data_IF_140300315117
#
_entry.id   IF_140300315117
#
_cell.length_a   1.000
_cell.length_b   1.000
_cell.length_c   1.000
_cell.angle_alpha   90.00
_cell.angle_beta   90.00
_cell.angle_gamma   90.00
#
_symmetry.space_group_name_H-M   'P 1'
#
loop_
_entity.id
_entity.type
_entity.pdbx_description
1 polymer ?
#
# COMPACT_ATOMS: atom_id res chain seq x y z
N UNK A 1 -24.50 -10.43 -1.12
CA UNK A 1 -23.21 -10.57 0.14
C UNK A 1 -22.16 -9.73 -0.70
N UNK A 2 -22.06 -8.66 -0.23
CA UNK A 2 -21.34 -7.63 -0.65
C UNK A 2 -19.52 -8.12 -0.12
N UNK A 3 -18.37 -8.11 -0.96
CA UNK A 3 -17.22 -8.84 -0.93
C UNK A 3 -16.35 -8.18 0.13
N UNK A 4 -16.82 -6.70 0.69
CA UNK A 4 -16.44 -6.15 1.64
C UNK A 4 -16.78 -6.82 3.04
N UNK A 5 -17.76 -7.74 2.85
CA UNK A 5 -18.03 -7.84 4.32
C UNK A 5 -17.45 -9.07 4.59
N UNK A 6 -17.36 -9.79 3.40
CA UNK A 6 -16.29 -11.14 3.75
C UNK A 6 -14.96 -11.11 4.22
N UNK A 7 -14.41 -9.98 3.51
CA UNK A 7 -13.22 -9.71 3.52
C UNK A 7 -12.99 -9.25 4.96
N UNK A 8 -13.59 -8.00 5.32
CA UNK A 8 -13.33 -6.86 6.16
C UNK A 8 -14.26 -7.60 7.69
N UNK A 9 -14.89 -8.39 8.28
CA UNK A 9 -15.94 -9.07 8.67
C UNK A 9 -17.02 -7.89 10.23
N UNK A 10 -17.86 -7.34 8.93
CA UNK A 10 -18.69 -6.24 9.24
C UNK A 10 -17.67 -4.96 10.02
N UNK A 11 -16.69 -5.18 10.03
CA UNK A 11 -15.76 -3.77 10.59
C UNK A 11 -15.95 -3.02 9.67
N UNK A 12 -16.45 -1.74 9.62
CA UNK A 12 -16.43 -0.60 8.40
C UNK A 12 -14.44 -0.38 8.08
N UNK A 13 -14.95 -0.04 6.90
CA UNK A 13 -13.52 0.29 5.79
C UNK A 13 -12.53 1.39 6.62
N UNK A 14 -13.82 2.84 7.11
CA UNK A 14 -12.92 3.49 7.35
C UNK A 14 -12.06 3.44 8.96
N UNK A 15 -12.85 2.33 10.10
CA UNK A 15 -11.97 2.13 10.81
C UNK A 15 -11.01 1.44 10.72
N UNK A 16 -10.87 0.59 9.57
CA UNK A 16 -9.25 -0.28 9.20
C UNK A 16 -8.45 0.98 8.84
N UNK A 17 -8.72 2.09 8.00
CA UNK A 17 -7.64 3.50 7.56
C UNK A 17 -7.44 3.83 9.33
N UNK A 18 -8.30 4.47 9.89
CA UNK A 18 -7.82 4.66 10.96
C UNK A 18 -6.94 4.26 12.11
N UNK A 19 -7.27 3.05 11.78
CA UNK A 19 -6.20 1.74 12.37
C UNK A 19 -5.00 1.77 11.93
N UNK A 20 -4.82 1.85 10.56
CA UNK A 20 -3.47 2.26 9.77
C UNK A 20 -2.73 2.92 9.87
N UNK A 21 -3.63 4.41 9.92
CA UNK A 21 -3.24 5.70 10.13
C UNK A 21 -2.20 5.93 11.57
N UNK A 22 -3.04 5.25 13.00
CA UNK A 22 -2.72 5.69 14.51
C UNK A 22 -1.41 5.12 14.02
N UNK A 23 -1.15 3.53 13.78
CA UNK A 23 0.00 2.91 13.67
C UNK A 23 1.47 3.50 12.93
N UNK A 24 1.14 4.41 11.82
CA UNK A 24 1.89 4.68 11.41
C UNK A 24 1.75 6.62 11.07
N UNK A 25 2.39 6.77 12.12
CA UNK A 25 2.41 8.66 12.65
C UNK A 25 3.88 8.95 12.26
N UNK A 26 4.91 8.52 12.27
CA UNK A 26 6.34 7.97 12.11
C UNK A 26 6.14 9.05 10.40
N UNK A 27 6.54 10.31 10.98
CA UNK A 27 6.49 11.06 8.83
C UNK A 27 7.57 10.30 8.00
N UNK A 28 8.57 10.12 8.10
CA UNK A 28 9.56 9.37 7.03
C UNK A 28 8.91 7.74 7.22
N UNK A 29 8.14 7.02 7.87
CA UNK A 29 7.52 5.58 7.58
C UNK A 29 6.53 6.36 6.77
N UNK A 30 5.50 7.51 7.39
CA UNK A 30 4.30 8.00 5.86
C UNK A 30 5.13 8.36 4.75
N UNK A 31 6.60 8.86 4.58
CA UNK A 31 6.63 9.31 3.44
C UNK A 31 6.92 8.04 2.50
N UNK A 32 7.57 7.07 2.68
CA UNK A 32 8.19 5.94 2.39
C UNK A 32 7.26 5.05 2.14
N UNK A 33 5.90 4.92 2.66
CA UNK A 33 4.59 4.08 2.63
C UNK A 33 4.09 5.02 1.74
N UNK A 34 4.12 6.50 1.09
CA UNK A 34 2.92 7.07 0.29
C UNK A 34 4.01 7.06 -1.03
N UNK A 35 5.42 6.45 -1.28
CA UNK A 35 6.38 6.60 -2.29
C UNK A 35 5.62 5.31 -2.52
N UNK A 36 6.21 4.01 -1.76
CA UNK A 36 6.03 2.73 -1.23
C UNK A 36 4.76 1.83 -2.51
N UNK A 37 3.57 2.05 -1.80
CA UNK A 37 2.38 1.75 -2.32
C UNK A 37 1.93 1.92 -4.15
N UNK A 38 1.82 3.39 -4.18
CA UNK A 38 1.57 3.22 -5.86
C UNK A 38 2.71 2.69 -6.59
N UNK A 39 3.81 2.31 -6.15
CA UNK A 39 5.29 1.50 -6.58
C UNK A 39 5.04 0.02 -7.02
N UNK A 40 3.90 -0.66 -5.91
CA UNK A 40 3.38 -1.80 -6.04
C UNK A 40 2.03 -2.00 -6.52
N UNK A 41 1.09 -1.29 -6.00
CA UNK A 41 -0.27 -1.04 -6.80
C UNK A 41 0.01 -0.71 -8.69
N UNK A 42 0.82 -0.01 -8.95
CA UNK A 42 1.40 -0.15 -10.41
C UNK A 42 1.88 -1.28 -11.15
N UNK A 43 2.53 -1.73 -10.17
CA UNK A 43 3.37 -2.72 -10.99
C UNK A 43 2.99 -4.19 -11.02
N UNK A 44 1.48 -4.31 -10.36
CA UNK A 44 0.63 -5.65 -10.62
C UNK A 44 -0.30 -5.70 -11.91
N UNK A 45 -0.98 -4.06 -12.35
CA UNK A 45 -1.40 -4.32 -14.23
C UNK A 45 -0.26 -4.46 -14.40
N UNK A 46 0.76 -3.62 -15.28
CA UNK A 46 2.43 -4.00 -15.53
C UNK A 46 2.75 -5.73 -15.88
N UNK A 47 2.24 -6.64 -14.79
CA UNK A 47 2.76 -8.00 -14.75
C UNK A 47 1.73 -8.21 -15.49
N UNK A 48 0.66 -8.10 -15.84
CA UNK A 48 -0.32 -8.95 -16.53
C UNK A 48 -0.11 -8.03 -17.81
N UNK A 49 0.49 -6.84 -18.24
CA UNK A 49 0.62 -6.50 -19.39
C UNK A 49 2.36 -7.16 -20.17
N UNK A 50 3.06 -7.58 -18.93
CA UNK A 50 4.13 -8.29 -19.42
C UNK A 50 4.49 -8.88 -20.45
N UNK A 51 3.82 -9.83 -20.20
CA UNK A 51 3.54 -11.07 -21.45
C UNK A 51 3.99 -10.40 -23.43
N UNK A 52 2.91 -9.38 -23.48
CA UNK A 52 2.62 -8.74 -24.52
C UNK A 52 3.81 -8.36 -25.27
N UNK A 53 4.98 -7.91 -24.47
CA UNK A 53 6.47 -7.08 -24.61
C UNK A 53 7.55 -7.73 -24.42
N UNK A 54 8.38 -8.11 -24.99
CA UNK A 54 9.69 -9.32 -24.30
C UNK A 54 10.58 -8.22 -23.92
N UNK A 55 10.77 -8.91 -22.96
CA UNK A 55 11.54 -8.20 -21.96
C UNK A 55 11.01 -6.96 -20.94
N UNK A 56 9.89 -6.84 -21.28
CA UNK A 56 8.91 -5.77 -20.53
C UNK A 56 8.85 -6.14 -18.78
N UNK A 57 8.85 -7.56 -18.39
CA UNK A 57 8.47 -7.71 -17.07
C UNK A 57 9.84 -7.39 -16.38
N UNK A 58 11.06 -7.26 -16.61
CA UNK A 58 12.10 -6.42 -15.75
C UNK A 58 11.52 -5.26 -15.14
N UNK A 59 9.98 -3.64 -15.97
CA UNK A 59 9.72 -2.28 -15.28
C UNK A 59 8.99 -3.19 -14.27
N UNK A 60 7.89 -3.94 -14.06
CA UNK A 60 7.42 -3.89 -12.94
C UNK A 60 8.02 -4.98 -11.71
N UNK A 61 8.51 -5.61 -12.06
CA UNK A 61 9.78 -6.51 -11.20
C UNK A 61 10.40 -5.24 -10.30
N UNK A 62 10.94 -4.44 -11.12
CA UNK A 62 11.86 -3.06 -10.40
C UNK A 62 10.88 -2.46 -9.33
N UNK A 63 9.58 -1.85 -9.62
CA UNK A 63 8.93 -0.90 -9.03
C UNK A 63 8.12 -1.74 -7.85
N UNK A 64 8.17 -3.31 -8.29
CA UNK A 64 7.70 -3.89 -6.91
C UNK A 64 8.54 -4.23 -6.10
N UNK A 65 10.12 -4.79 -6.37
CA UNK A 65 10.87 -4.69 -5.56
C UNK A 65 11.06 -3.34 -4.61
N UNK A 66 11.50 -2.34 -5.66
CA UNK A 66 11.94 -1.12 -4.78
C UNK A 66 10.55 -0.75 -4.20
N UNK A 67 9.23 -0.80 -4.60
CA UNK A 67 8.42 -0.55 -3.41
C UNK A 67 8.16 -0.99 -2.21
N UNK A 68 8.47 -2.26 -2.11
CA UNK A 68 8.81 -2.56 -1.18
C UNK A 68 9.74 -2.86 -0.39
N UNK A 69 11.40 -2.44 -0.94
CA UNK A 69 12.34 -2.22 -0.72
C UNK A 69 12.00 -0.79 0.40
N UNK A 70 10.75 0.52 -0.48
CA UNK A 70 10.71 1.65 0.47
C UNK A 70 10.12 1.37 1.70
N UNK A 71 8.96 0.50 1.62
CA UNK A 71 8.22 0.17 2.53
C UNK A 71 8.63 -0.64 3.86
N UNK A 72 9.97 -1.34 3.59
CA UNK A 72 10.49 -1.98 4.43
C UNK A 72 11.09 -0.97 5.63
N UNK A 73 12.02 0.01 4.38
CA UNK A 73 12.74 0.91 4.90
C UNK A 73 12.51 1.89 6.25
N UNK A 74 11.06 2.36 5.70
CA UNK A 74 9.61 3.13 6.47
C UNK A 74 9.61 2.44 7.66
N UNK A 75 9.09 1.06 7.85
CA UNK A 75 8.84 0.45 8.85
C UNK A 75 10.55 0.19 9.91
N UNK A 76 11.48 -0.04 9.43
CA UNK A 76 12.97 -0.29 9.93
C UNK A 76 13.21 1.19 10.63
N UNK A 77 13.09 2.26 10.01
CA UNK A 77 13.44 3.62 10.42
C UNK A 77 12.47 4.09 11.60
N UNK A 78 10.88 3.49 11.85
CA UNK A 78 9.84 3.73 12.74
C UNK A 78 10.39 2.19 13.87
N UNK A 79 11.25 1.56 13.51
CA UNK A 79 11.26 0.21 14.55
C UNK A 79 9.91 -0.85 15.12
N UNK A 80 8.73 -0.82 13.63
CA UNK A 80 8.17 -1.46 14.14
C UNK A 80 7.62 -2.00 12.52
N UNK A 81 7.23 -3.14 13.15
CA UNK A 81 6.93 -4.61 12.32
C UNK A 81 5.73 -3.98 11.25
N UNK A 82 5.95 -4.52 9.78
CA UNK A 82 4.45 -4.41 9.16
C UNK A 82 3.25 -5.05 10.00
N UNK A 83 2.12 -4.27 9.35
CA UNK A 83 0.80 -4.46 10.18
C UNK A 83 0.51 -5.77 9.15
N UNK A 84 1.00 -6.11 8.12
CA UNK A 84 0.37 -7.18 7.25
C UNK A 84 0.74 -8.39 8.04
N UNK A 85 1.86 -8.86 8.98
CA UNK A 85 2.41 -9.41 9.43
C UNK A 85 1.24 -10.07 11.05
N UNK A 86 0.55 -9.53 10.97
CA UNK A 86 -0.60 -9.42 12.15
C UNK A 86 -1.98 -9.55 11.17
N UNK A 87 -2.00 -8.82 10.44
CA UNK A 87 -3.38 -9.76 9.39
C UNK A 87 -3.22 -9.10 8.49
N UNK A 88 -2.74 -9.52 7.23
CA UNK A 88 -2.73 -9.86 5.61
C UNK A 88 -3.24 -8.92 4.88
N UNK A 89 -5.06 -8.55 5.78
CA UNK A 89 -6.01 -7.30 5.10
C UNK A 89 -5.75 -5.89 5.05
N UNK A 90 -4.14 -5.93 5.66
CA UNK A 90 -3.24 -4.69 5.96
C UNK A 90 -2.60 -4.01 4.78
N UNK A 91 -2.71 -4.93 3.78
CA UNK A 91 -2.14 -5.07 2.45
C UNK A 91 -3.30 -4.00 1.15
N UNK A 92 -4.49 -4.51 1.73
CA UNK A 92 -5.36 -3.76 1.29
C UNK A 92 -5.75 -2.28 1.36
N UNK A 93 -5.80 -2.20 3.35
CA UNK A 93 -5.86 -1.05 3.96
C UNK A 93 -5.07 -0.23 3.25
N UNK A 94 -3.71 -0.04 3.76
CA UNK A 94 -2.82 0.23 2.99
C UNK A 94 -2.92 1.09 1.34
N UNK A 95 -3.40 0.42 0.30
CA UNK A 95 -3.83 0.93 -0.86
C UNK A 95 -4.90 2.08 -0.59
N UNK A 96 -5.89 1.62 -0.03
CA UNK A 96 -7.11 2.23 0.17
C UNK A 96 -6.79 3.55 1.62
N UNK A 97 -5.60 3.20 2.15
CA UNK A 97 -5.63 4.46 2.52
C UNK A 97 -4.73 5.66 1.30
N UNK A 98 -3.33 4.87 0.87
CA UNK A 98 -3.12 6.06 0.04
C UNK A 98 -3.59 6.39 -1.23
N UNK A 99 -4.92 6.10 -1.47
CA UNK A 99 -6.22 6.71 -2.12
C UNK A 99 -6.72 7.29 -1.55
N UNK A 100 -7.04 7.93 0.06
CA UNK A 100 -7.34 9.12 0.71
C UNK A 100 -6.47 10.20 0.78
N UNK A 101 -5.53 9.68 0.99
CA UNK A 101 -4.17 10.51 1.20
C UNK A 101 -4.45 11.49 -0.26
N UNK A 102 -4.11 10.75 -1.33
CA UNK A 102 -3.88 11.22 -2.51
C UNK A 102 -5.18 12.47 -2.66
N UNK A 103 -5.88 11.83 -2.62
CA UNK A 103 -7.70 12.73 -2.59
C UNK A 103 -7.55 14.34 -1.77
N UNK A 104 -7.32 13.80 -0.86
CA UNK A 104 -7.42 14.57 0.46
C UNK A 104 -5.78 15.66 0.02
N UNK A 105 -4.61 15.09 -0.57
CA UNK A 105 -4.06 16.47 -0.95
C UNK A 105 -4.07 17.47 -2.33
N UNK A 106 -4.98 16.68 -3.12
CA UNK A 106 -5.82 17.38 -4.53
C UNK A 106 -7.09 18.14 -4.11
N UNK A 107 -7.78 18.37 -2.59
CA UNK A 107 -8.61 18.76 -2.17
C UNK A 107 -8.15 20.41 -1.84
N UNK A 108 -7.05 20.78 -1.20
CA UNK A 108 -6.46 21.59 -0.70
C UNK A 108 -5.29 22.60 -1.45
N UNK A 109 -5.39 21.88 -3.06
CA UNK A 109 -4.28 22.89 -4.03
C UNK A 109 -6.04 23.48 -4.64
#
# INVERSE_FOLDING_TARGET
>A
MSLSRTIFRDVPINTWIDRYETSHQNPVNRAFHTLGIPMIAVSIPLFLLAPLIRGFWKIPLSLFTLGWICQFLGHAAEGKPPEFFKDWRFLFVGLRWWLRTIGTANRHE
#
